data_IF_913867787634
#
_entry.id   IF_913867787634
#
_cell.length_a   1.000
_cell.length_b   1.000
_cell.length_c   1.000
_cell.angle_alpha   90.00
_cell.angle_beta   90.00
_cell.angle_gamma   90.00
#
_symmetry.space_group_name_H-M   'P 1'
#
loop_
_entity.id
_entity.type
_entity.pdbx_description
1 polymer ?
#
# COMPACT_ATOMS: atom_id res chain seq x y z
N UNK A 1 -21.06 -15.50 -2.92
CA UNK A 1 -20.62 -14.86 -3.87
C UNK A 1 -20.77 -15.64 -5.27
N UNK A 2 -21.09 -14.69 -6.39
CA UNK A 2 -21.04 -15.24 -7.48
C UNK A 2 -19.47 -14.88 -7.94
N UNK A 3 -18.76 -15.75 -8.38
CA UNK A 3 -17.52 -15.45 -8.92
C UNK A 3 -17.50 -15.10 -9.91
N UNK A 4 -17.13 -13.64 -10.53
CA UNK A 4 -17.30 -13.58 -12.19
C UNK A 4 -16.48 -14.29 -13.13
N UNK A 5 -17.20 -14.69 -14.02
CA UNK A 5 -16.23 -15.40 -15.49
C UNK A 5 -15.83 -14.17 -16.31
N UNK A 6 -14.09 -14.50 -15.78
CA UNK A 6 -13.57 -13.19 -16.93
C UNK A 6 -12.58 -14.31 -18.11
N UNK A 7 -12.89 -14.27 -18.86
CA UNK A 7 -12.03 -15.27 -20.42
C UNK A 7 -10.66 -14.58 -20.24
N UNK A 8 -10.05 -13.66 -19.82
CA UNK A 8 -8.50 -13.07 -20.27
C UNK A 8 -8.08 -13.43 -18.61
N UNK A 9 -8.67 -13.73 -17.72
CA UNK A 9 -8.39 -14.04 -16.55
C UNK A 9 -8.59 -15.66 -16.58
N UNK A 10 -8.31 -16.61 -16.54
CA UNK A 10 -8.87 -18.11 -16.32
C UNK A 10 -8.57 -18.46 -14.52
N UNK A 11 -7.18 -17.77 -14.04
CA UNK A 11 -7.09 -18.57 -12.85
C UNK A 11 -8.24 -17.59 -11.68
N UNK A 12 -9.13 -16.76 -12.47
CA UNK A 12 -9.54 -15.96 -11.45
C UNK A 12 -10.11 -16.81 -10.22
N UNK A 13 -10.96 -17.93 -10.65
CA UNK A 13 -11.79 -18.65 -9.88
C UNK A 13 -11.06 -19.31 -8.41
N UNK A 14 -10.05 -19.69 -8.97
CA UNK A 14 -9.31 -20.37 -8.12
C UNK A 14 -8.55 -19.48 -7.37
N UNK A 15 -7.87 -18.34 -7.61
CA UNK A 15 -7.16 -17.01 -6.78
C UNK A 15 -8.19 -16.76 -5.79
N UNK A 16 -9.55 -16.54 -5.74
CA UNK A 16 -10.56 -16.02 -5.14
C UNK A 16 -11.35 -17.14 -4.41
N UNK A 17 -10.35 -18.69 -4.43
CA UNK A 17 -11.08 -19.97 -3.64
C UNK A 17 -9.74 -19.82 -2.62
N UNK A 18 -9.74 -20.01 -1.18
CA UNK A 18 -9.00 -20.24 -0.66
C UNK A 18 -9.06 -21.78 -0.63
N UNK A 19 -9.62 -22.62 -1.10
CA UNK A 19 -9.16 -24.32 -1.33
C UNK A 19 -8.30 -24.21 -2.28
N UNK A 20 -9.34 -23.93 -4.00
CA UNK A 20 -7.76 -24.27 -4.67
C UNK A 20 -6.64 -22.91 -5.00
N UNK A 21 -6.59 -22.51 -4.47
CA UNK A 21 -5.24 -21.84 -4.61
C UNK A 21 -4.59 -21.82 -3.21
N UNK A 22 -4.38 -23.27 -2.80
CA UNK A 22 -3.79 -23.69 -1.65
C UNK A 22 -2.49 -24.36 -2.73
N UNK A 23 -2.78 -25.33 -3.35
CA UNK A 23 -1.73 -25.53 -4.47
C UNK A 23 -1.00 -25.09 -5.05
N UNK A 24 -1.30 -23.64 -5.58
CA UNK A 24 -0.62 -22.49 -6.03
C UNK A 24 0.76 -21.79 -4.86
N UNK A 25 -0.33 -21.87 -3.67
CA UNK A 25 0.68 -21.25 -2.34
C UNK A 25 1.42 -22.11 -1.68
N UNK A 26 1.51 -23.81 -1.21
CA UNK A 26 2.19 -24.61 -1.33
C UNK A 26 3.45 -24.95 -2.13
N UNK A 27 2.84 -24.97 -3.55
CA UNK A 27 4.39 -24.78 -4.48
C UNK A 27 5.10 -23.28 -4.34
N UNK A 28 4.48 -21.92 -3.75
CA UNK A 28 5.34 -21.04 -3.65
C UNK A 28 6.01 -20.68 -2.49
N UNK A 29 5.67 -21.71 -1.62
CA UNK A 29 6.47 -21.61 -0.22
C UNK A 29 7.49 -22.83 0.07
N UNK A 30 7.28 -23.98 -0.61
CA UNK A 30 8.26 -25.00 -0.45
C UNK A 30 9.26 -24.39 -0.11
N UNK A 31 10.02 -25.07 1.81
CA UNK A 31 9.44 -26.38 1.73
C UNK A 31 8.30 -26.08 2.73
N UNK A 32 8.47 -24.81 3.02
CA UNK A 32 6.58 -24.49 3.81
C UNK A 32 5.50 -25.16 3.59
N UNK A 33 4.96 -25.78 4.22
CA UNK A 33 3.96 -26.43 4.09
C UNK A 33 2.06 -25.31 4.09
N UNK A 34 1.47 -25.07 3.62
CA UNK A 34 0.08 -23.97 4.13
C UNK A 34 -0.67 -24.91 4.81
N UNK A 35 -0.98 -24.24 6.57
CA UNK A 35 -1.86 -24.66 7.06
C UNK A 35 -3.04 -24.35 7.43
N UNK A 36 -3.51 -23.36 6.65
CA UNK A 36 -4.64 -22.42 6.59
C UNK A 36 -4.48 -21.03 5.56
N UNK A 37 -5.48 -20.85 5.10
CA UNK A 37 -5.55 -19.37 3.92
C UNK A 37 -6.45 -19.01 4.45
N UNK A 38 -6.94 -17.78 4.72
CA UNK A 38 -8.04 -16.53 4.33
C UNK A 38 -7.20 -15.71 3.41
N UNK A 39 -8.64 -15.21 2.87
CA UNK A 39 -8.22 -14.02 2.02
C UNK A 39 -8.36 -12.54 2.47
N UNK A 40 -7.99 -11.79 2.49
CA UNK A 40 -7.37 -10.97 3.37
C UNK A 40 -7.63 -9.60 2.09
N UNK A 41 -7.97 -9.67 0.84
CA UNK A 41 -8.22 -8.52 0.39
C UNK A 41 -8.10 -8.77 -1.16
N UNK A 42 -9.01 -8.24 -2.03
CA UNK A 42 -9.11 -8.61 -3.32
C UNK A 42 -9.29 -6.97 -3.98
N UNK A 43 -8.13 -7.22 -5.58
CA UNK A 43 -8.09 -6.06 -6.20
C UNK A 43 -7.97 -6.59 -7.86
N UNK A 44 -9.58 -6.75 -8.18
CA UNK A 44 -10.18 -7.08 -9.27
C UNK A 44 -10.07 -5.87 -10.39
N UNK A 45 -9.32 -6.08 -11.85
CA UNK A 45 -9.71 -4.99 -13.02
C UNK A 45 -9.62 -6.02 -13.88
N UNK A 46 -11.20 -6.32 -14.55
CA UNK A 46 -12.01 -6.68 -15.44
C UNK A 46 -11.03 -7.18 -17.00
N UNK A 47 -10.78 -8.20 -17.11
CA UNK A 47 -9.90 -8.69 -18.68
C UNK A 47 -8.25 -8.22 -18.39
N UNK A 48 -7.97 -7.55 -17.63
CA UNK A 48 -6.98 -6.55 -17.05
C UNK A 48 -5.75 -7.83 -16.39
N UNK A 49 -6.35 -7.93 -14.98
CA UNK A 49 -5.37 -8.36 -13.93
C UNK A 49 -6.43 -8.42 -12.79
N UNK A 50 -5.81 -9.42 -11.02
CA UNK A 50 -6.36 -9.56 -10.59
C UNK A 50 -4.91 -9.68 -9.06
N UNK A 51 -5.40 -9.21 -8.34
CA UNK A 51 -4.47 -9.16 -6.66
C UNK A 51 -5.05 -9.06 -5.84
N UNK A 52 -4.80 -10.85 -5.30
CA UNK A 52 -5.26 -11.23 -4.20
C UNK A 52 -4.57 -11.30 -2.84
N UNK A 53 -4.74 -10.67 -1.85
CA UNK A 53 -4.09 -10.83 -0.21
C UNK A 53 -4.77 -12.20 0.64
N UNK A 54 -3.44 -13.38 0.93
CA UNK A 54 -4.05 -14.04 1.96
C UNK A 54 -3.63 -13.62 2.94
N UNK A 55 -3.96 -13.85 4.06
CA UNK A 55 -3.69 -14.38 5.63
C UNK A 55 -3.21 -15.74 5.67
N UNK A 56 -1.93 -16.21 5.44
CA UNK A 56 -1.58 -17.68 5.22
C UNK A 56 -0.73 -18.11 6.76
N UNK A 57 -1.42 -18.81 7.22
CA UNK A 57 -0.53 -19.89 8.38
C UNK A 57 -0.07 -20.68 7.93
N UNK A 58 1.14 -21.30 8.20
CA UNK A 58 2.08 -22.23 7.97
C UNK A 58 2.35 -23.38 8.95
N UNK A 59 2.45 -24.56 8.45
CA UNK A 59 2.37 -25.84 9.50
C UNK A 59 3.46 -25.63 10.48
N UNK A 60 2.88 -25.62 11.65
CA UNK A 60 3.89 -25.47 12.72
C UNK A 60 4.44 -23.98 13.13
N UNK A 61 4.02 -23.02 12.64
CA UNK A 61 3.99 -21.82 12.94
C UNK A 61 2.42 -21.49 13.52
N UNK A 62 2.59 -20.42 14.67
CA UNK A 62 1.67 -19.88 15.50
C UNK A 62 1.13 -18.54 14.71
N UNK A 63 1.79 -17.70 13.99
CA UNK A 63 1.79 -16.78 13.37
C UNK A 63 0.94 -16.92 12.02
N UNK A 64 0.30 -15.85 11.53
CA UNK A 64 -0.24 -16.02 10.23
C UNK A 64 0.80 -14.87 9.20
N UNK A 65 1.41 -14.75 8.32
CA UNK A 65 2.05 -14.34 7.26
C UNK A 65 1.34 -13.86 6.22
N UNK A 66 1.30 -12.65 5.67
CA UNK A 66 0.80 -12.23 4.44
C UNK A 66 1.21 -12.69 3.32
N UNK A 67 0.40 -13.16 2.21
CA UNK A 67 1.20 -13.45 1.44
C UNK A 67 0.21 -12.74 -0.03
N UNK A 68 0.65 -11.88 -1.38
CA UNK A 68 -0.08 -11.84 -2.32
C UNK A 68 0.51 -12.58 -3.68
N UNK A 69 -0.37 -13.18 -4.64
CA UNK A 69 -0.72 -13.34 -5.85
C UNK A 69 -1.24 -12.42 -6.37
N UNK A 70 -0.47 -11.76 -7.99
CA UNK A 70 -0.74 -11.19 -8.39
C UNK A 70 -0.71 -11.86 -9.95
N UNK A 71 -1.97 -11.76 -10.98
CA UNK A 71 -2.04 -12.72 -12.14
C UNK A 71 -2.86 -11.28 -12.73
N UNK A 72 -2.38 -11.88 -14.32
CA UNK A 72 -2.71 -11.11 -15.71
C UNK A 72 -1.89 -9.93 -16.23
N UNK A 73 -1.97 -9.21 -16.35
CA UNK A 73 -1.22 -7.63 -17.00
C UNK A 73 -0.34 -6.90 -16.35
N UNK A 74 1.36 -6.93 -16.60
CA UNK A 74 2.03 -6.16 -16.07
C UNK A 74 2.50 -6.80 -14.25
N UNK A 75 2.62 -8.26 -14.48
CA UNK A 75 3.36 -8.71 -13.17
C UNK A 75 4.49 -8.16 -13.31
N UNK A 76 4.94 -7.85 -11.89
CA UNK A 76 5.95 -7.07 -11.25
C UNK A 76 7.42 -7.88 -11.31
N UNK A 77 8.46 -7.57 -11.97
CA UNK A 77 9.48 -8.31 -12.45
C UNK A 77 10.35 -9.38 -11.09
N UNK A 78 9.92 -8.73 -10.14
CA UNK A 78 10.36 -9.00 -8.46
C UNK A 78 9.30 -10.06 -7.80
N UNK A 79 9.39 -11.18 -7.07
CA UNK A 79 8.63 -12.17 -6.30
C UNK A 79 9.05 -13.23 -7.25
N UNK A 80 8.18 -14.64 -6.54
CA UNK A 80 8.67 -16.02 -6.98
C UNK A 80 7.16 -15.82 -8.05
N UNK A 81 7.42 -16.50 -9.11
CA UNK A 81 6.73 -16.68 -10.14
C UNK A 81 6.40 -18.45 -9.98
N UNK A 82 4.65 -18.74 -9.81
CA UNK A 82 4.29 -20.49 -10.31
C UNK A 82 3.76 -20.26 -11.55
N UNK A 83 3.90 -20.95 -12.28
CA UNK A 83 3.29 -21.07 -13.70
C UNK A 83 3.13 -22.63 -13.64
N UNK A 84 1.68 -22.80 -14.34
CA UNK A 84 1.09 -24.29 -14.79
C UNK A 84 1.62 -24.83 -16.86
N UNK A 85 2.47 -23.75 -17.21
CA UNK A 85 2.54 -23.58 -18.49
C UNK A 85 2.12 -22.76 -19.60
N UNK A 86 0.23 -22.48 -19.05
CA UNK A 86 -0.17 -21.74 -19.70
C UNK A 86 -0.52 -20.35 -18.87
N UNK A 87 -0.80 -20.11 -17.55
CA UNK A 87 -0.65 -19.05 -16.66
C UNK A 87 0.53 -18.43 -15.94
N UNK A 88 0.68 -17.42 -15.54
CA UNK A 88 1.93 -17.09 -14.32
C UNK A 88 1.25 -16.40 -13.85
N UNK A 89 1.20 -16.84 -12.13
CA UNK A 89 0.80 -15.87 -11.03
C UNK A 89 2.48 -15.20 -10.05
N UNK A 90 2.76 -14.04 -10.27
CA UNK A 90 3.80 -13.72 -9.27
C UNK A 90 3.36 -13.33 -7.50
N UNK A 91 3.79 -14.48 -6.57
CA UNK A 91 3.82 -14.46 -5.71
C UNK A 91 4.77 -13.33 -4.36
N UNK A 92 4.77 -12.92 -4.01
CA UNK A 92 5.48 -12.24 -2.65
C UNK A 92 5.08 -12.75 -0.82
N UNK A 93 5.97 -12.78 -0.09
CA UNK A 93 5.39 -12.51 1.07
C UNK A 93 5.74 -10.58 1.54
N UNK A 94 4.73 -9.97 2.35
CA UNK A 94 4.61 -9.08 2.95
C UNK A 94 5.86 -9.03 4.00
N UNK A 95 7.11 -8.46 4.22
CA UNK A 95 6.87 -6.76 3.44
C UNK A 95 7.63 -6.91 2.00
N UNK A 96 7.70 -7.41 1.42
CA UNK A 96 8.58 -7.81 0.27
C UNK A 96 7.92 -7.38 -0.96
N UNK A 97 7.47 -6.36 -1.44
CA UNK A 97 6.60 -6.17 -1.63
C UNK A 97 7.31 -5.57 -3.01
N UNK A 98 7.56 -6.44 -4.33
CA UNK A 98 8.78 -6.15 -5.29
C UNK A 98 7.92 -4.36 -6.37
N UNK A 99 6.51 -4.16 -6.02
CA UNK A 99 6.52 -3.10 -6.81
C UNK A 99 6.52 -1.64 -5.61
N UNK A 100 6.90 -1.84 -4.14
CA UNK A 100 6.91 -0.93 -3.36
C UNK A 100 8.59 -1.58 -2.34
N UNK A 101 9.67 -1.43 -3.24
CA UNK A 101 11.23 -1.64 -2.62
C UNK A 101 11.34 -0.79 -1.46
N UNK A 102 10.73 0.15 -1.20
CA UNK A 102 11.41 1.10 0.10
C UNK A 102 10.45 0.07 1.21
N UNK A 103 9.53 -0.33 1.46
CA UNK A 103 8.61 -1.28 1.97
C UNK A 103 9.48 -1.89 3.28
N UNK A 104 10.14 -2.55 3.16
CA UNK A 104 10.68 -3.38 4.14
C UNK A 104 11.46 -2.64 4.62
N UNK A 105 12.53 -2.17 4.30
CA UNK A 105 13.25 -0.98 4.63
C UNK A 105 12.83 -0.01 5.85
N UNK A 106 11.55 0.54 5.09
CA UNK A 106 10.51 1.49 6.30
C UNK A 106 10.40 0.48 7.98
N UNK A 107 9.85 -0.89 7.31
CA UNK A 107 9.55 -1.84 8.12
C UNK A 107 10.79 -1.72 9.36
N UNK A 108 11.80 -2.03 8.76
CA UNK A 108 13.07 -2.25 9.32
C UNK A 108 13.74 -1.33 10.63
N UNK A 109 13.73 -1.51 11.76
CA UNK A 109 13.96 -0.68 12.69
C UNK A 109 14.95 0.44 12.41
N UNK A 110 16.37 -0.66 12.32
CA UNK A 110 17.52 0.23 12.37
C UNK A 110 17.42 0.71 10.83
N UNK A 111 17.06 0.52 9.83
CA UNK A 111 16.77 1.30 8.69
C UNK A 111 16.41 2.13 8.49
N UNK A 112 14.96 2.50 9.38
CA UNK A 112 14.19 3.33 9.89
C UNK A 112 14.84 4.56 10.07
N UNK A 113 15.88 4.04 11.36
CA UNK A 113 16.91 4.97 12.41
C UNK A 113 17.79 6.10 11.40
N UNK A 114 18.31 5.28 9.96
CA UNK A 114 19.26 5.80 9.58
C UNK A 114 18.28 6.80 8.66
N UNK A 115 17.53 6.55 7.58
CA UNK A 115 16.82 7.15 6.85
C UNK A 115 15.95 8.54 8.03
N UNK A 116 15.62 8.31 9.26
CA UNK A 116 15.42 9.44 9.90
C UNK A 116 16.44 10.33 10.30
N UNK A 117 17.63 9.67 10.63
CA UNK A 117 18.71 10.56 11.14
C UNK A 117 19.13 11.40 10.06
N UNK A 118 19.30 11.22 8.29
CA UNK A 118 19.16 11.71 7.34
C UNK A 118 18.22 12.57 7.05
N UNK A 119 17.11 12.91 7.45
CA UNK A 119 16.22 13.93 7.41
C UNK A 119 16.12 14.67 9.02
N UNK A 120 17.09 14.81 9.63
CA UNK A 120 17.41 15.07 10.93
C UNK A 120 16.51 15.56 11.86
N UNK A 121 15.60 13.88 11.68
CA UNK A 121 15.18 13.09 12.84
C UNK A 121 16.05 12.05 14.03
N UNK A 122 16.59 12.99 14.86
CA UNK A 122 17.42 12.02 16.10
C UNK A 122 16.41 11.99 16.87
N UNK A 123 15.76 10.93 17.00
CA UNK A 123 15.01 11.00 18.36
C UNK A 123 14.47 9.72 18.80
N UNK A 124 15.42 8.88 18.97
CA UNK A 124 15.34 7.03 19.45
C UNK A 124 14.99 6.34 18.65
N UNK A 125 14.57 5.55 19.38
CA UNK A 125 14.08 4.40 18.54
C UNK A 125 12.41 4.73 17.94
N UNK A 126 12.14 4.21 16.38
CA UNK A 126 10.67 4.46 16.24
C UNK A 126 10.30 3.14 16.56
N UNK A 127 8.64 2.84 16.35
CA UNK A 127 7.63 2.27 16.25
C UNK A 127 7.31 2.73 15.00
N UNK A 128 6.79 1.54 14.60
CA UNK A 128 5.98 1.44 13.29
C UNK A 128 4.51 1.01 12.98
N UNK A 129 3.84 1.41 12.57
CA UNK A 129 2.23 0.73 12.61
C UNK A 129 1.88 1.08 11.00
N UNK A 130 1.14 -0.57 10.79
CA UNK A 130 0.91 -0.22 8.88
C UNK A 130 -0.78 0.63 8.91
N UNK A 131 -0.49 1.10 8.45
CA UNK A 131 -2.14 1.92 8.44
C UNK A 131 -2.85 1.58 6.89
N UNK A 132 -2.32 1.64 6.28
CA UNK A 132 -2.40 0.84 5.05
C UNK A 132 -1.70 0.56 3.78
N UNK A 133 -2.29 -0.74 2.90
CA UNK A 133 -1.26 -1.37 2.39
C UNK A 133 -2.40 -2.18 1.09
N UNK A 134 -2.13 -1.68 -0.43
CA UNK A 134 -2.83 -1.89 -1.45
C UNK A 134 -1.32 -2.72 -2.21
N UNK A 135 -1.13 -3.84 -2.14
CA UNK A 135 -0.36 -4.68 -2.99
C UNK A 135 -0.18 -4.19 -4.34
N UNK A 136 1.38 -4.04 -4.46
CA UNK A 136 2.01 -3.42 -6.05
C UNK A 136 1.98 -1.98 -5.65
N UNK A 137 1.33 -1.19 -5.14
CA UNK A 137 0.56 -0.15 -5.49
C UNK A 137 0.90 1.56 -4.82
N UNK A 138 0.61 0.85 -2.95
CA UNK A 138 1.21 1.84 -2.30
C UNK A 138 0.85 1.03 -0.54
N UNK A 139 2.12 1.56 -0.20
CA UNK A 139 1.90 1.34 1.79
C UNK A 139 1.82 2.74 2.63
N UNK A 140 0.61 2.93 3.48
CA UNK A 140 0.98 4.29 4.56
C UNK A 140 0.96 3.92 6.16
N UNK A 141 2.70 3.89 6.49
CA UNK A 141 3.34 3.43 7.77
C UNK A 141 3.26 4.66 8.49
N UNK A 142 2.34 4.87 9.84
CA UNK A 142 2.21 5.57 10.90
C UNK A 142 4.04 5.40 11.80
N UNK A 143 4.79 6.16 11.63
CA UNK A 143 5.75 6.05 12.51
C UNK A 143 5.83 7.39 14.01
N UNK A 144 6.11 6.69 14.89
CA UNK A 144 6.17 7.36 15.85
C UNK A 144 7.66 7.42 16.51
N UNK A 145 8.16 8.41 17.03
CA UNK A 145 9.48 8.75 17.88
C UNK A 145 9.40 9.47 19.59
N UNK A 146 9.90 9.48 19.75
CA UNK A 146 10.04 10.36 21.47
C UNK A 146 8.81 11.30 21.56
N UNK A 147 9.08 12.14 20.46
CA UNK A 147 9.03 13.94 19.51
C UNK A 147 8.19 13.51 18.69
N UNK A 148 8.17 12.93 17.77
CA UNK A 148 7.29 13.00 16.22
C UNK A 148 6.55 11.82 16.31
N UNK A 149 5.39 12.68 15.19
CA UNK A 149 4.67 11.25 14.77
C UNK A 149 4.55 11.30 13.37
N UNK A 150 5.14 10.49 12.52
CA UNK A 150 4.95 11.15 10.94
C UNK A 150 3.99 9.64 10.22
N UNK A 151 3.76 10.09 8.72
CA UNK A 151 3.35 9.57 7.96
C UNK A 151 4.64 8.92 7.00
N UNK A 152 4.78 7.37 7.21
CA UNK A 152 5.96 7.30 6.06
C UNK A 152 4.96 6.50 4.55
N UNK A 153 5.19 7.32 3.46
CA UNK A 153 4.14 6.82 2.20
C UNK A 153 5.24 6.14 1.55
N UNK A 154 4.71 4.98 1.08
CA UNK A 154 6.20 3.83 0.39
C UNK A 154 4.77 3.72 -1.29
N UNK A 155 5.55 4.31 -2.03
CA UNK A 155 4.71 4.07 -3.60
C UNK A 155 5.77 3.57 -4.69
N UNK A 156 5.68 3.50 -6.02
CA UNK A 156 6.37 2.44 -7.22
C UNK A 156 7.47 3.67 -6.95
N UNK A 157 8.64 3.68 -7.24
CA UNK A 157 9.63 4.76 -7.30
C UNK A 157 9.39 5.65 -8.60
N UNK A 158 9.07 5.08 -9.75
CA UNK A 158 8.46 5.69 -10.87
C UNK A 158 7.14 6.73 -10.55
N UNK A 159 6.65 6.78 -9.13
CA UNK A 159 5.72 7.49 -8.87
C UNK A 159 5.86 8.32 -7.93
N UNK A 160 7.08 8.06 -7.19
CA UNK A 160 7.49 9.19 -6.21
C UNK A 160 7.97 10.33 -6.30
N UNK A 161 8.42 11.11 -7.42
CA UNK A 161 8.53 12.48 -7.91
C UNK A 161 7.80 13.04 -8.27
N UNK A 162 6.41 12.61 -9.17
CA UNK A 162 4.96 12.73 -9.25
C UNK A 162 4.55 13.79 -7.87
N UNK A 163 4.41 12.39 -7.37
CA UNK A 163 3.82 12.82 -5.92
C UNK A 163 4.34 14.09 -4.83
N UNK A 164 5.85 13.90 -4.72
CA UNK A 164 6.49 15.21 -4.62
C UNK A 164 6.24 16.62 -5.16
N UNK A 165 6.02 16.20 -6.35
CA UNK A 165 5.53 17.90 -7.24
C UNK A 165 4.05 18.02 -6.90
N UNK A 166 3.33 17.16 -7.05
CA UNK A 166 1.91 17.52 -6.60
C UNK A 166 2.00 18.27 -5.03
N UNK A 167 2.58 17.54 -3.92
CA UNK A 167 2.90 17.91 -2.83
C UNK A 167 3.23 19.50 -2.30
N UNK A 168 4.65 20.10 -3.56
CA UNK A 168 5.11 20.95 -3.62
C UNK A 168 4.30 22.07 -4.54
N UNK A 169 3.40 21.92 -4.70
CA UNK A 169 2.55 22.54 -5.66
C UNK A 169 1.47 22.77 -4.84
N UNK A 170 0.81 22.19 -3.80
CA UNK A 170 -0.31 22.26 -2.69
C UNK A 170 -0.05 22.66 -1.62
N UNK A 171 1.33 22.75 -1.09
CA UNK A 171 2.05 23.04 -0.18
C UNK A 171 1.47 24.79 0.77
N UNK A 172 1.57 25.99 -0.44
CA UNK A 172 1.82 27.00 -0.28
C UNK A 172 0.25 27.60 0.11
N UNK A 173 -0.79 26.59 -0.04
CA UNK A 173 -2.43 27.34 -0.65
C UNK A 173 -3.41 25.82 0.14
N UNK A 174 -2.86 24.88 0.43
CA UNK A 174 -3.93 24.17 0.95
C UNK A 174 -3.39 23.61 2.35
N UNK A 175 -3.59 23.01 3.95
CA UNK A 175 -3.52 22.59 4.70
C UNK A 175 -3.18 21.34 4.59
N UNK A 176 -2.41 20.69 3.86
CA UNK A 176 -1.35 19.19 3.84
C UNK A 176 -0.51 18.84 4.66
N UNK A 177 -0.40 17.96 5.11
CA UNK A 177 1.02 17.79 5.78
C UNK A 177 2.33 18.26 5.25
N UNK A 178 3.05 18.61 6.27
CA UNK A 178 4.37 18.97 5.34
C UNK A 178 5.44 17.77 4.87
N UNK A 179 6.08 17.49 3.69
CA UNK A 179 6.61 16.72 3.46
C UNK A 179 7.92 17.26 3.86
N UNK A 180 8.53 16.28 4.80
CA UNK A 180 9.99 15.84 5.60
C UNK A 180 11.14 15.74 4.53
N UNK A 181 11.13 14.66 3.11
CA UNK A 181 12.00 14.28 2.34
C UNK A 181 11.19 13.19 1.91
N UNK A 182 12.27 12.72 0.84
CA UNK A 182 12.11 11.21 0.27
C UNK A 182 12.96 10.93 -0.43
N UNK A 183 12.80 9.23 -1.04
CA UNK A 183 13.85 8.64 -1.34
C UNK A 183 13.18 7.99 -2.98
N UNK A 184 13.76 9.03 -3.77
CA UNK A 184 13.77 8.41 -5.06
C UNK A 184 13.89 6.89 -5.21
N UNK A 185 14.43 6.05 -5.52
CA UNK A 185 14.98 4.85 -5.38
C UNK A 185 14.41 3.73 -4.68
N UNK A 186 13.70 4.46 -3.49
CA UNK A 186 13.24 3.32 -2.89
C UNK A 186 11.24 3.77 -2.70
N UNK A 187 10.80 4.91 -3.63
CA UNK A 187 9.58 5.03 -3.60
C UNK A 187 9.12 5.74 -2.51
N UNK A 188 9.99 6.25 -1.34
CA UNK A 188 9.51 6.74 0.01
C UNK A 188 9.43 8.17 0.13
N UNK A 189 8.29 8.64 0.42
CA UNK A 189 8.07 9.81 1.53
C UNK A 189 7.72 10.15 2.84
N UNK A 190 8.78 10.78 3.67
CA UNK A 190 8.15 11.32 4.73
C UNK A 190 7.14 12.37 5.36
N UNK A 191 6.31 12.33 5.54
CA UNK A 191 5.23 13.41 6.11
C UNK A 191 5.22 13.45 7.82
N UNK A 192 4.74 15.03 7.92
CA UNK A 192 4.12 15.03 9.59
C UNK A 192 3.05 15.03 9.38
N UNK A 193 2.26 14.58 10.69
CA UNK A 193 1.02 14.02 11.08
C UNK A 193 0.28 15.37 10.82
N UNK A 194 -1.00 15.54 10.12
CA UNK A 194 -1.77 16.42 10.13
C UNK A 194 -2.63 16.23 11.73
N UNK A 195 -2.87 17.09 12.63
CA UNK A 195 -3.99 17.10 13.56
C UNK A 195 -5.40 16.88 13.47
N UNK A 196 -6.31 16.41 13.91
CA UNK A 196 -7.15 16.30 13.62
C UNK A 196 -7.97 15.28 14.00
N UNK A 197 -8.99 14.53 13.80
CA UNK A 197 -9.78 13.38 13.27
C UNK A 197 -10.00 13.14 11.88
N UNK A 198 -10.21 12.15 11.61
CA UNK A 198 -10.42 12.13 10.16
C UNK A 198 -12.34 11.74 10.05
N UNK A 199 -12.47 13.06 8.99
CA UNK A 199 -14.21 13.22 8.80
C UNK A 199 -14.90 12.02 8.60
N UNK A 200 -14.69 10.98 8.52
CA UNK A 200 -15.18 9.38 8.08
C UNK A 200 -15.33 9.04 9.81
N UNK A 201 -14.52 9.12 10.57
CA UNK A 201 -14.14 8.96 12.34
C UNK A 201 -15.05 9.65 12.59
N UNK A 202 -15.50 11.37 12.76
CA UNK A 202 -15.96 12.31 13.23
C UNK A 202 -17.98 11.80 12.86
N UNK A 203 -17.75 11.47 11.44
CA UNK A 203 -19.26 11.56 11.00
C UNK A 203 -19.86 9.99 11.91
N UNK A 204 -19.27 9.04 12.30
CA UNK A 204 -19.53 7.97 12.40
C UNK A 204 -19.44 7.57 13.90
N UNK A 205 -18.82 8.78 14.65
CA UNK A 205 -18.99 8.57 16.56
C UNK A 205 -19.79 9.83 16.63
N UNK A 206 -20.44 10.61 15.46
CA UNK A 206 -21.43 11.47 15.73
C UNK A 206 -20.46 13.11 16.55
N UNK A 207 -19.95 13.36 16.22
CA UNK A 207 -18.91 14.32 16.46
C UNK A 207 -18.89 15.06 15.14
N UNK A 208 -19.77 14.77 14.24
CA UNK A 208 -20.16 16.30 12.94
C UNK A 208 -20.23 17.70 13.53
N UNK A 209 -20.55 17.77 14.86
CA UNK A 209 -20.66 19.40 14.92
C UNK A 209 -19.82 19.67 15.40
N UNK A 210 -18.65 19.03 15.38
CA UNK A 210 -17.11 19.23 15.41
C UNK A 210 -16.09 19.68 13.92
N UNK A 211 -16.62 18.77 12.99
CA UNK A 211 -16.25 19.11 11.72
C UNK A 211 -16.74 20.60 11.17
N UNK A 212 -15.68 20.63 9.69
CA UNK A 212 -16.05 21.48 8.84
C UNK A 212 -16.85 22.02 8.15
N UNK A 213 -17.75 22.88 8.38
CA UNK A 213 -18.77 23.02 7.32
C UNK A 213 -18.98 22.83 5.98
N UNK A 214 -20.06 22.66 5.02
CA UNK A 214 -20.08 22.27 3.84
C UNK A 214 -19.39 23.32 2.80
N UNK A 215 -19.61 24.47 3.41
CA UNK A 215 -19.04 25.57 2.65
C UNK A 215 -17.38 25.67 2.70
N UNK A 216 -17.03 25.25 3.73
CA UNK A 216 -15.84 24.90 4.27
C UNK A 216 -14.61 24.22 3.43
N UNK A 217 -15.51 23.11 2.92
CA UNK A 217 -15.09 21.53 2.33
C UNK A 217 -15.28 22.33 0.86
N UNK A 218 -16.22 23.01 0.43
CA UNK A 218 -16.44 23.60 -1.11
C UNK A 218 -15.09 24.72 -0.97
N UNK A 219 -15.11 25.71 -0.56
CA UNK A 219 -13.86 26.48 -0.38
C UNK A 219 -12.22 25.95 -0.05
N UNK A 220 -11.96 24.90 0.46
CA UNK A 220 -10.91 23.86 0.23
C UNK A 220 -10.79 23.65 -0.67
N UNK A 221 -12.03 22.53 -1.42
CA UNK A 221 -11.70 22.01 -3.41
C UNK A 221 -11.33 23.12 -3.87
N UNK A 222 -11.90 24.27 -3.78
CA UNK A 222 -11.46 24.85 -4.71
C UNK A 222 -10.24 26.33 -4.49
N UNK A 223 -9.82 26.12 -3.51
CA UNK A 223 -7.99 26.34 -3.40
C UNK A 223 -7.16 25.32 -4.18
N UNK A 224 -8.06 23.70 -3.79
CA UNK A 224 -6.78 23.12 -4.33
C UNK A 224 -7.00 22.83 -6.07
N UNK A 225 -8.05 23.31 -6.63
CA UNK A 225 -8.36 23.47 -8.11
C UNK A 225 -7.40 24.93 -8.39
N UNK A 226 -7.29 25.55 -7.90
CA UNK A 226 -6.67 26.76 -8.21
C UNK A 226 -5.04 26.51 -8.00
N UNK A 227 -4.60 25.41 -7.55
CA UNK A 227 -3.09 24.62 -7.52
C UNK A 227 -2.92 24.57 -9.23
N UNK A 228 -1.71 24.81 -9.69
CA UNK A 228 -1.05 24.54 -10.63
C UNK A 228 -0.51 22.95 -10.30
N UNK A 229 -1.34 22.02 -10.56
CA UNK A 229 -0.20 20.80 -10.65
C UNK A 229 -0.25 20.17 -11.86
N UNK A 230 1.34 19.90 -12.31
CA UNK A 230 0.99 18.82 -13.29
C UNK A 230 1.46 17.90 -12.79
N UNK A 231 0.00 16.17 -13.43
CA UNK A 231 -0.12 15.10 -13.31
C UNK A 231 -0.14 15.04 -14.84
N UNK A 232 0.76 13.18 -14.72
CA UNK A 232 0.39 12.34 -15.96
C UNK A 232 -0.87 12.62 -15.73
N UNK A 233 -1.63 12.46 -17.06
CA UNK A 233 -2.99 11.92 -17.61
C UNK A 233 -2.98 10.29 -17.37
N UNK A 234 -3.80 10.14 -16.37
CA UNK A 234 -4.57 8.81 -15.79
C UNK A 234 -4.83 8.39 -17.10
N UNK A 235 -3.92 6.84 -17.71
CA UNK A 235 -4.33 5.79 -18.32
C UNK A 235 -5.86 5.59 -18.34
N UNK A 236 -6.93 6.14 -19.48
CA UNK A 236 -8.24 5.92 -19.62
C UNK A 236 -8.72 4.55 -19.28
N UNK A 237 -9.66 4.44 -18.76
CA UNK A 237 -10.53 2.39 -18.49
C UNK A 237 -9.59 1.78 -19.10
#
# INVERSE_FOLDING_TARGET
MSIPHDPALPLLADLVDPEAVRAILDTALAPDAVAAVRIADIAYQPGQRITVRYAVTIAGESKTTSLTAMYGQGLPEGGRRVSDGESEVALWRFPEDPGLPGLAAVLDPDALVAMLTDLGVDDGRPTTQLRAYRAGRRAVIEVRTANHRLFVKVVRPKHVAELQGIHAALAPTVPIPRSLGWQPDLGVVFMDALPGIPLATALVTGQAAEVAGPDELIALLDLIAACRVVTRPRPGP
#
